data_IF_441275376714
#
_entry.id   IF_441275376714
#
_cell.length_a   1.000
_cell.length_b   1.000
_cell.length_c   1.000
_cell.angle_alpha   90.00
_cell.angle_beta   90.00
_cell.angle_gamma   90.00
#
_symmetry.space_group_name_H-M   'P 1'
#
loop_
_entity.id
_entity.type
_entity.pdbx_description
1 polymer ?
#
# COMPACT_ATOMS: atom_id res chain seq x y z
N UNK A 1 26.93 -71.07 -43.50
CA UNK A 1 25.34 -71.00 -43.51
C UNK A 1 24.89 -69.66 -42.49
N UNK A 2 24.55 -68.80 -43.05
CA UNK A 2 23.74 -67.23 -42.08
C UNK A 2 22.63 -68.15 -41.70
N UNK A 3 22.03 -67.35 -40.76
CA UNK A 3 20.60 -67.50 -40.35
C UNK A 3 20.12 -66.84 -40.76
N UNK A 4 18.58 -67.14 -40.72
CA UNK A 4 17.34 -66.65 -41.36
C UNK A 4 17.62 -65.19 -41.08
N UNK A 5 17.54 -64.02 -41.63
CA UNK A 5 16.89 -63.04 -40.48
C UNK A 5 15.88 -62.93 -40.26
N UNK A 6 15.21 -62.63 -38.79
CA UNK A 6 14.11 -62.77 -38.46
C UNK A 6 13.67 -61.32 -38.70
N UNK A 7 12.53 -61.87 -39.73
CA UNK A 7 11.30 -60.96 -40.22
C UNK A 7 10.23 -60.40 -38.95
N UNK A 8 10.48 -59.69 -37.92
CA UNK A 8 9.49 -59.32 -37.42
C UNK A 8 8.16 -58.61 -37.86
N UNK A 9 6.96 -58.69 -37.05
CA UNK A 9 5.80 -58.05 -38.19
C UNK A 9 5.81 -56.58 -37.86
N UNK A 10 5.99 -56.07 -39.29
CA UNK A 10 5.73 -54.56 -38.65
C UNK A 10 4.43 -53.74 -38.16
N UNK A 11 3.37 -54.68 -37.86
CA UNK A 11 2.42 -53.98 -36.96
C UNK A 11 3.02 -53.55 -36.00
N UNK A 12 3.50 -54.50 -34.52
CA UNK A 12 3.67 -54.02 -33.68
C UNK A 12 4.77 -53.20 -33.33
N UNK A 13 5.14 -52.64 -34.03
CA UNK A 13 6.14 -51.39 -34.31
C UNK A 13 5.33 -50.23 -34.31
N UNK A 14 4.30 -50.12 -35.42
CA UNK A 14 3.41 -49.09 -35.89
C UNK A 14 2.51 -48.43 -34.72
N UNK A 15 2.25 -50.21 -33.63
CA UNK A 15 1.09 -49.54 -32.41
C UNK A 15 1.96 -48.83 -31.41
N UNK A 16 3.56 -49.02 -31.39
CA UNK A 16 4.22 -48.65 -30.65
C UNK A 16 4.52 -46.62 -30.45
N UNK A 17 5.27 -46.42 -31.95
CA UNK A 17 4.95 -45.30 -32.46
C UNK A 17 3.66 -44.36 -32.26
N UNK A 18 2.43 -45.11 -32.48
CA UNK A 18 1.28 -44.43 -32.65
C UNK A 18 1.25 -44.31 -31.13
N UNK A 19 1.28 -45.05 -29.88
CA UNK A 19 1.09 -45.02 -28.62
C UNK A 19 2.11 -44.14 -27.55
N UNK A 20 3.05 -44.29 -28.56
CA UNK A 20 4.40 -43.00 -28.04
C UNK A 20 3.74 -41.57 -28.16
N UNK A 21 3.88 -41.17 -29.59
CA UNK A 21 3.35 -39.69 -30.26
C UNK A 21 2.10 -39.32 -29.72
N UNK A 22 1.26 -39.93 -29.21
CA UNK A 22 -0.28 -40.10 -28.30
C UNK A 22 0.21 -39.48 -26.71
N UNK A 23 0.82 -40.11 -26.50
CA UNK A 23 1.24 -39.79 -24.58
C UNK A 23 2.07 -38.80 -25.03
N UNK A 24 3.20 -38.49 -25.94
CA UNK A 24 3.25 -37.04 -25.96
C UNK A 24 2.04 -35.91 -26.04
N UNK A 25 1.72 -35.94 -27.11
CA UNK A 25 0.51 -34.76 -27.23
C UNK A 25 -0.64 -34.88 -26.16
N UNK A 26 -0.79 -35.84 -25.51
CA UNK A 26 -1.80 -35.65 -24.21
C UNK A 26 -0.77 -34.60 -23.36
N UNK A 27 0.67 -35.13 -22.85
CA UNK A 27 1.40 -34.57 -22.16
C UNK A 27 1.38 -32.99 -22.02
N UNK A 28 1.81 -32.47 -23.56
CA UNK A 28 1.58 -31.61 -23.93
C UNK A 28 0.40 -30.40 -23.82
N UNK A 29 -0.97 -31.14 -24.27
CA UNK A 29 -1.89 -30.41 -23.37
C UNK A 29 -2.47 -30.13 -22.22
N UNK A 30 -1.81 -31.47 -21.19
CA UNK A 30 -2.22 -31.27 -20.04
C UNK A 30 -0.84 -30.21 -19.41
N UNK A 31 -0.35 -30.40 -19.94
CA UNK A 31 1.24 -28.86 -19.20
C UNK A 31 0.29 -27.56 -19.77
N UNK A 32 0.30 -27.73 -20.94
CA UNK A 32 -0.73 -26.39 -21.49
C UNK A 32 -1.73 -25.98 -20.53
N UNK A 33 -2.74 -26.89 -20.53
CA UNK A 33 -3.87 -26.37 -19.43
C UNK A 33 -3.49 -26.08 -17.70
N UNK A 34 -2.26 -26.55 -17.46
CA UNK A 34 -1.85 -26.10 -15.76
C UNK A 34 -1.06 -25.06 -16.32
N UNK A 35 -0.55 -24.54 -17.63
CA UNK A 35 0.36 -23.46 -17.34
C UNK A 35 -0.25 -22.54 -17.75
N UNK A 36 -1.95 -22.64 -18.21
CA UNK A 36 -3.12 -21.46 -18.61
C UNK A 36 -3.66 -21.44 -16.88
N UNK A 37 -4.05 -22.40 -16.49
CA UNK A 37 -4.56 -22.37 -15.30
C UNK A 37 -3.50 -21.51 -14.24
N UNK A 38 -2.44 -21.61 -14.15
CA UNK A 38 -1.36 -21.04 -13.36
C UNK A 38 -1.75 -19.59 -13.34
N UNK A 39 -0.83 -19.52 -14.97
CA UNK A 39 -1.07 -17.86 -15.54
C UNK A 39 -2.45 -17.08 -14.90
N UNK A 40 -4.04 -17.90 -15.17
CA UNK A 40 -4.47 -16.72 -14.69
C UNK A 40 -4.93 -16.84 -12.90
N UNK A 41 -4.32 -17.80 -12.21
CA UNK A 41 -4.03 -18.07 -11.01
C UNK A 41 -3.67 -16.84 -10.69
N UNK A 42 -2.01 -16.25 -10.87
CA UNK A 42 -1.41 -15.68 -10.57
C UNK A 42 -1.40 -13.95 -11.10
N UNK A 43 -2.07 -13.55 -12.14
CA UNK A 43 -2.84 -12.90 -12.68
C UNK A 43 -3.74 -12.17 -11.46
N UNK A 44 -4.63 -13.24 -10.63
CA UNK A 44 -5.50 -12.40 -10.11
C UNK A 44 -5.32 -12.15 -8.46
N UNK A 45 -3.74 -12.82 -8.40
CA UNK A 45 -2.82 -12.49 -7.19
C UNK A 45 -2.39 -11.27 -7.23
N UNK A 46 -2.26 -10.83 -8.70
CA UNK A 46 -0.90 -9.72 -8.75
C UNK A 46 -2.25 -8.60 -8.54
N UNK A 47 -3.60 -8.26 -8.67
CA UNK A 47 -4.41 -7.48 -8.56
C UNK A 47 -4.97 -6.92 -7.04
N UNK A 48 -5.11 -8.38 -6.43
CA UNK A 48 -5.27 -8.80 -5.29
C UNK A 48 -4.51 -8.00 -4.33
N UNK A 49 -2.97 -8.67 -4.87
CA UNK A 49 -1.85 -7.88 -4.09
C UNK A 49 -2.22 -6.20 -3.93
N UNK A 50 -2.66 -5.32 -4.94
CA UNK A 50 -2.34 -4.25 -5.23
C UNK A 50 -3.18 -3.89 -4.61
N UNK A 51 -4.36 -4.70 -4.37
CA UNK A 51 -5.42 -3.72 -3.29
C UNK A 51 -5.24 -4.07 -2.05
N UNK A 52 -4.67 -5.12 -1.62
CA UNK A 52 -4.32 -5.45 -0.36
C UNK A 52 -2.79 -4.00 -0.27
N UNK A 53 -2.06 -3.47 -0.74
CA UNK A 53 -1.19 -3.20 -0.44
C UNK A 53 -1.89 -1.65 -0.32
N UNK A 54 -2.77 -1.13 -1.11
CA UNK A 54 -3.27 0.00 -0.83
C UNK A 54 -4.11 0.34 0.35
N UNK A 55 -4.98 -0.55 0.65
CA UNK A 55 -5.43 -1.08 2.14
C UNK A 55 -4.59 -1.10 3.26
N UNK A 56 -3.25 -1.97 3.37
CA UNK A 56 -2.47 -1.86 4.13
C UNK A 56 -1.43 0.01 4.54
N UNK A 57 -1.43 0.42 3.24
CA UNK A 57 -1.34 1.82 3.48
C UNK A 57 -2.09 2.94 4.16
N UNK A 58 -3.09 2.56 3.39
CA UNK A 58 -4.51 3.71 4.32
C UNK A 58 -4.33 3.10 5.65
N UNK A 59 -4.46 2.05 6.24
CA UNK A 59 -4.17 1.64 7.46
C UNK A 59 -3.37 1.95 8.40
N UNK A 60 -2.23 1.98 7.53
CA UNK A 60 -0.69 2.61 8.50
C UNK A 60 -1.25 3.87 8.32
N UNK A 61 -1.02 5.15 7.81
CA UNK A 61 -1.30 6.64 8.13
C UNK A 61 -1.98 6.50 8.76
N UNK A 62 -3.81 6.03 8.76
CA UNK A 62 -4.36 6.39 9.80
C UNK A 62 -4.02 6.26 11.39
N UNK A 63 -3.18 4.92 11.37
CA UNK A 63 -2.84 4.56 12.40
C UNK A 63 -1.62 5.27 13.17
N UNK A 64 -0.81 5.84 12.26
CA UNK A 64 0.11 6.86 12.18
C UNK A 64 -0.21 8.77 12.80
N UNK A 65 -1.58 8.54 12.00
CA UNK A 65 -2.28 9.76 12.07
C UNK A 65 -2.76 9.99 13.98
N UNK A 66 -3.38 8.90 14.22
CA UNK A 66 -3.94 8.81 15.69
C UNK A 66 -3.06 8.51 16.85
N UNK A 67 -1.81 8.10 16.57
CA UNK A 67 -0.59 8.04 17.49
C UNK A 67 -0.20 9.30 17.73
N UNK A 68 0.23 10.01 16.59
CA UNK A 68 0.81 11.59 16.56
C UNK A 68 -0.81 12.01 17.48
N UNK A 69 -1.41 12.19 17.12
CA UNK A 69 -2.55 13.17 17.83
C UNK A 69 -2.54 12.69 19.19
N UNK A 70 -2.27 11.55 19.36
CA UNK A 70 -2.37 11.05 20.76
C UNK A 70 -0.71 11.58 21.76
N UNK A 71 -0.15 12.05 21.15
CA UNK A 71 1.22 12.39 21.54
C UNK A 71 1.14 13.71 21.99
N UNK A 72 0.37 14.49 21.35
CA UNK A 72 0.52 15.61 21.49
C UNK A 72 -0.24 16.01 22.85
N UNK A 73 -0.52 15.27 23.35
CA UNK A 73 -0.70 15.32 25.39
C UNK A 73 0.30 15.13 25.71
N UNK A 74 1.60 14.55 25.25
CA UNK A 74 3.00 13.88 26.23
C UNK A 74 3.32 15.39 26.76
N UNK A 75 3.81 15.29 28.20
CA UNK A 75 4.53 16.34 29.00
C UNK A 75 5.58 16.62 28.25
N UNK A 76 6.36 15.76 27.82
CA UNK A 76 7.78 15.78 26.66
C UNK A 76 7.87 17.05 25.66
N UNK A 77 8.08 17.95 25.55
CA UNK A 77 8.74 18.62 24.39
C UNK A 77 8.35 17.87 23.07
N UNK A 78 9.92 17.00 23.47
CA UNK A 78 10.13 16.20 22.33
C UNK A 78 9.23 15.96 21.78
N UNK A 79 8.40 15.36 22.50
CA UNK A 79 7.50 14.09 21.85
C UNK A 79 6.62 14.88 21.17
N UNK A 80 6.11 16.05 21.57
CA UNK A 80 4.84 16.80 20.76
C UNK A 80 5.64 17.13 19.84
N UNK A 81 6.48 17.76 19.12
CA UNK A 81 7.47 18.09 18.37
C UNK A 81 7.08 17.07 17.43
N UNK A 82 7.71 15.57 17.79
CA UNK A 82 7.72 14.74 16.82
C UNK A 82 6.26 14.51 16.16
N UNK A 83 5.19 14.57 17.10
CA UNK A 83 3.67 14.56 16.95
C UNK A 83 3.43 15.73 15.78
N UNK A 84 4.10 17.05 15.71
CA UNK A 84 3.39 17.62 15.14
C UNK A 84 4.04 17.70 13.92
N UNK A 85 5.30 17.44 13.50
CA UNK A 85 5.97 17.58 12.62
C UNK A 85 5.76 15.88 11.63
N UNK A 86 5.20 14.88 12.12
CA UNK A 86 4.80 13.54 12.13
C UNK A 86 3.18 13.91 11.26
N UNK A 87 2.40 14.75 11.86
CA UNK A 87 0.97 15.27 11.36
C UNK A 87 1.67 16.40 9.73
N UNK A 88 2.18 17.45 10.22
CA UNK A 88 2.65 18.23 9.06
C UNK A 88 3.47 16.89 7.64
N UNK A 89 3.58 15.69 7.91
CA UNK A 89 3.93 15.46 7.18
C UNK A 89 2.90 14.38 6.32
N UNK A 90 2.16 14.00 7.07
CA UNK A 90 0.89 13.54 6.38
C UNK A 90 0.05 14.55 5.63
N UNK A 91 0.10 15.42 5.93
CA UNK A 91 -0.78 16.30 5.39
C UNK A 91 -0.30 16.70 4.04
N UNK A 92 1.30 16.87 3.58
CA UNK A 92 2.15 17.10 2.57
C UNK A 92 2.40 16.20 1.76
N UNK A 93 1.72 14.73 1.99
CA UNK A 93 1.77 14.04 1.15
C UNK A 93 0.44 13.48 0.16
N UNK A 94 0.64 14.06 -0.88
CA UNK A 94 -0.54 14.34 -2.59
C UNK A 94 -1.45 13.02 -2.00
N UNK A 95 -1.14 11.61 -1.67
CA UNK A 95 -1.82 10.56 -1.81
C UNK A 95 -2.68 10.62 -0.18
N UNK A 96 -2.30 11.16 0.52
CA UNK A 96 -3.25 11.60 1.68
C UNK A 96 -3.65 12.95 2.00
N UNK A 97 -4.38 13.77 0.82
CA UNK A 97 -4.45 15.21 0.91
C UNK A 97 -5.89 15.10 2.12
N UNK A 98 -6.45 13.90 1.87
CA UNK A 98 -7.69 13.96 2.83
C UNK A 98 -7.59 13.65 3.95
N UNK A 99 -6.38 13.87 4.59
CA UNK A 99 -5.72 14.30 6.29
C UNK A 99 -5.64 15.41 6.55
N UNK A 100 -5.11 16.35 5.42
CA UNK A 100 -5.27 17.55 5.79
C UNK A 100 -6.49 18.47 6.57
N UNK A 101 -7.32 18.64 6.30
CA UNK A 101 -8.38 19.14 7.25
C UNK A 101 -8.62 18.23 8.68
N UNK A 102 -8.22 17.36 8.78
CA UNK A 102 -8.35 16.57 9.99
C UNK A 102 -7.20 17.07 10.95
N UNK A 103 -5.99 17.22 10.34
CA UNK A 103 -4.88 17.72 10.94
C UNK A 103 -5.02 19.10 11.16
N UNK A 104 -5.51 19.50 10.46
CA UNK A 104 -5.60 21.04 10.66
C UNK A 104 -6.31 21.87 11.38
N UNK A 105 -7.31 21.04 11.70
CA UNK A 105 -8.26 21.16 12.80
C UNK A 105 -8.19 20.47 14.42
N UNK A 106 -7.23 19.66 14.03
CA UNK A 106 -6.61 18.74 15.50
C UNK A 106 -5.60 19.86 15.94
N UNK A 107 -4.69 20.12 15.19
CA UNK A 107 -3.44 21.42 15.59
C UNK A 107 -4.44 22.79 16.11
N UNK A 108 -5.12 23.49 15.23
CA UNK A 108 -5.96 24.33 16.12
C UNK A 108 -6.56 24.38 17.20
N UNK A 109 -6.84 23.17 17.08
CA UNK A 109 -7.89 22.48 18.99
C UNK A 109 -7.14 22.38 19.73
N UNK A 110 -5.57 21.92 19.03
CA UNK A 110 -4.11 21.93 20.35
C UNK A 110 -3.83 23.18 20.94
N UNK A 111 -4.14 24.34 19.89
CA UNK A 111 -3.31 25.63 19.86
C UNK A 111 -4.49 26.30 20.86
N UNK A 112 -5.66 26.15 20.69
CA UNK A 112 -6.68 26.76 21.42
C UNK A 112 -7.05 26.37 22.86
N UNK A 113 -6.89 25.04 22.87
CA UNK A 113 -6.67 24.55 23.99
C UNK A 113 -5.38 24.94 25.31
N UNK A 114 -4.02 25.22 24.69
CA UNK A 114 -2.76 25.48 25.42
C UNK A 114 -2.96 27.08 25.31
N UNK A 115 -3.59 27.87 24.31
CA UNK A 115 -3.05 29.26 24.46
C UNK A 115 -3.87 29.98 25.74
N UNK A 116 -5.37 29.31 26.01
CA UNK A 116 -5.66 29.70 27.19
C UNK A 116 -5.29 29.39 28.41
N UNK A 117 -4.63 28.63 28.60
CA UNK A 117 -3.62 28.06 29.53
C UNK A 117 -2.24 28.83 29.63
N UNK A 118 -1.62 30.07 28.93
CA UNK A 118 -0.41 30.33 29.22
C UNK A 118 -0.28 31.77 30.37
N UNK A 119 0.20 31.75 31.02
CA UNK A 119 0.48 32.36 32.14
C UNK A 119 1.32 33.75 31.89
N UNK A 120 1.83 33.92 30.75
CA UNK A 120 2.69 35.18 30.21
C UNK A 120 3.92 34.89 30.14
N UNK A 121 4.54 33.93 30.33
CA UNK A 121 5.62 33.04 29.88
C UNK A 121 6.10 33.10 28.27
N UNK A 122 5.67 33.70 27.33
CA UNK A 122 5.92 33.48 25.91
C UNK A 122 4.63 32.71 25.31
N UNK A 123 4.89 32.41 24.19
CA UNK A 123 4.58 31.04 23.55
C UNK A 123 5.24 30.23 23.38
N UNK A 124 4.71 28.89 23.87
CA UNK A 124 5.53 27.31 24.05
C UNK A 124 5.86 27.46 22.72
N UNK A 125 7.30 26.88 22.58
CA UNK A 125 7.66 26.52 20.90
C UNK A 125 6.97 25.29 20.46
N UNK A 126 6.20 24.22 20.69
CA UNK A 126 5.27 23.83 20.22
C UNK A 126 4.15 24.50 19.58
N UNK A 127 3.62 25.57 20.50
CA UNK A 127 2.70 26.26 19.41
C UNK A 127 3.09 27.32 18.57
N UNK A 128 4.08 27.97 18.56
CA UNK A 128 4.87 28.53 17.63
C UNK A 128 4.82 27.36 16.51
N UNK A 129 5.58 26.82 16.09
CA UNK A 129 5.99 25.80 15.01
C UNK A 129 3.95 25.69 14.78
N UNK A 130 3.24 25.73 15.04
CA UNK A 130 1.91 24.85 14.86
C UNK A 130 1.28 26.16 13.81
N UNK A 131 1.69 27.72 14.90
CA UNK A 131 1.00 28.93 14.55
C UNK A 131 1.86 29.49 12.86
N UNK A 132 3.11 29.11 13.21
CA UNK A 132 4.08 29.33 11.87
C UNK A 132 3.40 28.69 10.45
N UNK A 133 3.54 27.57 10.67
CA UNK A 133 3.26 26.67 9.54
C UNK A 133 0.84 26.80 9.30
N UNK A 134 0.54 27.18 9.93
CA UNK A 134 -1.12 27.58 9.50
C UNK A 134 -0.88 28.61 8.79
N UNK A 135 0.09 29.79 9.46
CA UNK A 135 0.15 31.05 8.76
C UNK A 135 0.61 30.58 7.38
N UNK A 136 1.41 29.80 7.27
CA UNK A 136 1.88 29.66 5.20
C UNK A 136 1.02 28.46 4.71
N UNK A 137 0.39 27.94 5.43
CA UNK A 137 -0.33 27.46 4.43
C UNK A 137 -1.94 27.13 4.17
N UNK A 138 -2.29 28.41 5.19
CA UNK A 138 -3.62 28.82 5.41
C UNK A 138 -3.55 30.29 4.54
N UNK A 139 -3.64 30.47 3.44
CA UNK A 139 -4.24 31.42 2.79
C UNK A 139 -4.89 31.75 2.43
N UNK A 140 -5.75 33.18 1.89
CA UNK A 140 -7.30 33.33 1.69
C UNK A 140 -8.06 32.56 0.72
N UNK A 141 -7.01 31.77 0.11
CA UNK A 141 -7.86 30.53 -1.24
C UNK A 141 -8.94 29.71 -0.55
N UNK A 142 -8.82 29.29 0.83
CA UNK A 142 -9.77 28.21 0.84
C UNK A 142 -11.04 28.65 0.92
N UNK A 143 -11.38 29.98 1.40
CA UNK A 143 -12.64 30.43 1.44
C UNK A 143 -14.12 30.57 0.04
N UNK A 144 -13.41 30.24 -1.48
CA UNK A 144 -13.87 30.92 -2.82
C UNK A 144 -14.59 29.58 -3.45
N UNK A 145 -14.27 28.40 -3.18
CA UNK A 145 -14.63 27.25 -3.90
C UNK A 145 -15.81 26.73 -3.04
N UNK A 146 -16.75 27.52 -2.43
CA UNK A 146 -18.05 26.55 -1.82
C UNK A 146 -19.33 27.57 -2.01
N UNK A 147 -19.32 28.31 -3.12
CA UNK A 147 -20.58 28.70 -4.03
C UNK A 147 -21.09 28.00 -5.15
#
# INVERSE_FOLDING_TARGET
MQPPNPQFPGDLYLWSEIARNFGILIAGIIGLGIAWWRSRAANMQAKAALEQNDLARRDHITELFNRAVGQLGDDKLEVRLGAIYTLRAICEDQEFRSYAAPVVQTLSAYVRNRSSALDGNGMPEDLAVIVEWLHMNVGPEAAEDEE
#
